data_IF_589448314946
#
_entry.id   IF_589448314946
#
_cell.length_a   1.000
_cell.length_b   1.000
_cell.length_c   1.000
_cell.angle_alpha   90.00
_cell.angle_beta   90.00
_cell.angle_gamma   90.00
#
_symmetry.space_group_name_H-M   'P 1'
#
loop_
_entity.id
_entity.type
_entity.pdbx_description
1 polymer ?
#
# COMPACT_ATOMS: atom_id res chain seq x y z
N UNK A 1 13.66 -12.31 33.27
CA UNK A 1 14.29 -12.94 32.07
C UNK A 1 15.41 -11.83 31.41
N UNK A 2 16.21 -12.00 30.97
CA UNK A 2 17.32 -10.83 30.68
C UNK A 2 16.71 -9.95 29.52
N UNK A 3 16.51 -8.80 29.38
CA UNK A 3 15.90 -8.67 28.41
C UNK A 3 17.60 -8.48 26.86
N UNK A 4 16.88 -8.85 25.36
CA UNK A 4 17.80 -8.93 24.69
C UNK A 4 17.82 -8.33 23.42
N UNK A 5 18.61 -7.67 23.60
CA UNK A 5 18.77 -6.31 22.22
C UNK A 5 19.55 -6.81 21.04
N UNK A 6 19.19 -6.38 19.35
CA UNK A 6 19.92 -6.76 18.41
C UNK A 6 20.21 -5.59 18.00
N UNK A 7 21.46 -6.32 16.95
CA UNK A 7 21.76 -4.99 16.07
C UNK A 7 22.38 -6.15 14.87
N UNK A 8 22.97 -4.76 14.02
CA UNK A 8 23.61 -5.17 12.97
C UNK A 8 24.90 -5.24 12.93
N UNK A 9 25.75 -6.50 12.53
CA UNK A 9 27.39 -6.23 12.43
C UNK A 9 28.02 -5.53 11.42
N UNK A 10 28.56 -4.26 11.30
CA UNK A 10 29.03 -3.55 10.44
C UNK A 10 29.71 -3.24 9.65
N UNK A 11 30.97 -5.06 9.57
CA UNK A 11 31.48 -5.82 8.77
C UNK A 11 30.49 -6.90 8.03
N UNK A 12 30.29 -7.70 8.77
CA UNK A 12 29.80 -8.84 8.24
C UNK A 12 28.34 -8.81 7.48
N UNK A 13 27.37 -7.50 7.84
CA UNK A 13 25.99 -7.88 7.80
C UNK A 13 25.43 -8.60 8.55
N UNK A 14 25.82 -9.29 9.55
CA UNK A 14 25.01 -10.84 10.27
C UNK A 14 24.47 -10.04 11.63
N UNK A 15 23.09 -10.47 11.80
CA UNK A 15 23.09 -10.08 13.28
C UNK A 15 23.41 -10.60 14.12
N UNK A 16 23.72 -9.76 15.23
CA UNK A 16 24.43 -9.63 16.73
C UNK A 16 23.00 -9.93 18.10
N UNK A 17 23.13 -10.58 18.86
CA UNK A 17 21.72 -10.67 19.89
C UNK A 17 23.15 -10.53 21.23
N UNK A 18 22.52 -9.30 22.10
CA UNK A 18 23.49 -9.22 23.22
C UNK A 18 21.86 -8.78 24.41
N UNK A 19 22.83 -8.79 26.19
CA UNK A 19 21.89 -8.53 27.13
C UNK A 19 21.61 -7.38 27.09
N UNK A 20 20.54 -6.43 27.08
CA UNK A 20 20.11 -5.16 26.72
C UNK A 20 21.47 -4.21 27.96
N UNK A 21 21.62 -4.91 28.83
CA UNK A 21 22.67 -3.78 29.90
C UNK A 21 23.91 -4.12 29.24
N UNK A 22 23.79 -4.54 28.44
CA UNK A 22 25.59 -4.40 27.37
C UNK A 22 25.53 -3.98 26.58
N UNK A 23 24.71 -3.17 26.17
CA UNK A 23 24.83 -1.82 25.48
C UNK A 23 25.35 -0.57 25.59
N UNK A 24 26.39 -0.53 24.55
CA UNK A 24 27.42 0.50 25.19
C UNK A 24 28.89 0.08 25.14
N UNK A 25 29.20 -1.55 25.57
CA UNK A 25 30.18 -1.86 25.86
C UNK A 25 30.70 -2.79 24.12
N UNK A 26 32.02 -2.50 23.88
CA UNK A 26 32.79 -2.91 23.12
C UNK A 26 32.54 -4.72 22.90
N UNK A 27 32.53 -5.36 22.39
CA UNK A 27 32.32 -6.82 21.86
C UNK A 27 32.71 -7.32 20.48
N UNK A 28 33.54 -8.65 20.80
CA UNK A 28 33.76 -8.96 19.56
C UNK A 28 32.27 -9.97 18.50
N UNK A 29 31.92 -9.27 17.22
CA UNK A 29 30.93 -10.28 16.62
C UNK A 29 31.40 -11.61 16.61
N UNK A 30 30.09 -12.24 16.92
CA UNK A 30 30.55 -14.04 16.86
C UNK A 30 30.69 -14.51 15.96
N UNK A 31 30.52 -13.64 14.57
CA UNK A 31 30.68 -14.53 13.34
C UNK A 31 32.07 -13.76 12.48
N UNK A 32 32.31 -12.91 12.56
CA UNK A 32 33.67 -12.45 12.03
C UNK A 32 34.33 -12.06 12.87
N UNK A 33 34.67 -12.18 14.34
CA UNK A 33 35.34 -11.98 15.56
C UNK A 33 35.60 -10.28 15.39
N UNK A 34 35.10 -9.48 14.70
CA UNK A 34 35.53 -7.92 14.95
C UNK A 34 35.48 -7.12 15.97
N UNK A 35 35.36 -6.21 16.45
CA UNK A 35 35.44 -5.57 18.02
C UNK A 35 34.72 -4.57 17.39
N UNK A 36 33.52 -4.09 18.12
CA UNK A 36 32.47 -3.25 17.40
C UNK A 36 31.93 -2.94 18.91
N UNK A 37 31.33 -1.53 18.94
CA UNK A 37 30.33 -1.04 20.58
C UNK A 37 29.36 -1.85 19.62
N UNK A 38 28.64 -2.13 21.21
CA UNK A 38 26.96 -2.89 21.24
C UNK A 38 26.30 -1.54 20.80
N UNK A 39 25.11 -1.37 20.00
CA UNK A 39 24.26 -0.62 20.29
C UNK A 39 23.13 -1.03 20.28
N UNK A 40 22.18 -1.00 21.48
CA UNK A 40 20.98 -1.58 21.21
C UNK A 40 19.81 -0.62 20.05
N UNK A 41 18.92 -1.27 19.49
CA UNK A 41 17.83 -0.59 18.75
C UNK A 41 16.81 0.25 19.78
N UNK A 42 17.19 1.12 20.38
CA UNK A 42 16.39 1.98 21.04
C UNK A 42 14.95 2.85 19.89
N UNK A 43 14.21 2.84 19.11
CA UNK A 43 13.15 3.05 18.43
C UNK A 43 13.33 4.02 18.56
N UNK A 44 14.34 5.10 17.85
CA UNK A 44 14.38 6.61 17.79
C UNK A 44 13.87 6.79 16.19
N UNK A 45 12.78 7.41 16.26
CA UNK A 45 11.60 8.12 15.04
C UNK A 45 12.65 9.10 14.92
N UNK A 46 13.80 9.17 13.95
CA UNK A 46 14.41 9.87 13.13
C UNK A 46 14.86 9.97 11.48
N UNK A 47 13.43 10.87 10.81
CA UNK A 47 14.42 11.47 9.56
C UNK A 47 15.04 10.61 8.73
N UNK A 48 14.02 10.34 7.25
CA UNK A 48 14.91 10.42 6.01
C UNK A 48 14.11 11.12 5.53
N UNK A 49 14.73 13.00 4.98
CA UNK A 49 14.22 13.42 3.75
C UNK A 49 14.89 12.44 2.33
N UNK A 50 13.57 13.17 1.24
CA UNK A 50 14.82 12.32 0.33
C UNK A 50 15.82 12.92 -0.43
N UNK A 51 16.70 12.29 -1.07
CA UNK A 51 17.66 12.94 -2.00
C UNK A 51 17.20 13.70 -3.13
N UNK A 52 18.38 15.08 -3.08
CA UNK A 52 18.25 15.75 -4.01
C UNK A 52 18.75 15.83 -5.06
N UNK A 53 18.17 16.31 -6.15
CA UNK A 53 18.63 16.25 -7.42
C UNK A 53 20.36 16.44 -8.04
N UNK A 54 20.39 15.55 -8.63
CA UNK A 54 22.54 15.69 -8.60
C UNK A 54 22.50 16.36 -10.48
N UNK A 55 22.94 17.55 -10.16
CA UNK A 55 23.22 18.46 -11.49
C UNK A 55 23.90 17.86 -12.35
N UNK A 56 24.48 18.32 -13.51
CA UNK A 56 25.61 17.50 -14.43
C UNK A 56 26.68 18.48 -14.82
N UNK A 57 27.66 17.88 -14.44
CA UNK A 57 28.97 19.17 -14.74
C UNK A 57 28.97 19.24 -16.11
N UNK A 58 29.60 20.51 -16.75
CA UNK A 58 29.97 20.74 -17.91
C UNK A 58 31.69 20.97 -18.16
N UNK A 59 32.35 20.96 -18.77
CA UNK A 59 33.16 21.22 -19.54
C UNK A 59 33.90 20.73 -20.96
N UNK A 60 34.06 21.88 -21.79
CA UNK A 60 34.60 21.65 -22.82
C UNK A 60 36.06 21.56 -23.32
N UNK A 61 36.47 21.62 -24.00
CA UNK A 61 36.51 22.45 -25.10
C UNK A 61 36.89 21.96 -26.38
N UNK A 62 36.73 23.75 -27.24
CA UNK A 62 36.80 24.04 -28.51
C UNK A 62 37.47 23.83 -30.09
N UNK A 63 37.30 23.53 -31.11
CA UNK A 63 37.60 23.68 -32.14
C UNK A 63 37.27 23.94 -33.30
N UNK A 64 36.87 24.90 -34.32
CA UNK A 64 36.58 25.32 -35.36
C UNK A 64 37.81 26.11 -35.97
N UNK A 65 37.62 25.91 -37.31
CA UNK A 65 36.35 25.82 -38.84
C UNK A 65 37.03 25.56 -40.18
N UNK A 66 36.02 25.60 -41.30
CA UNK A 66 36.07 25.37 -41.94
C UNK A 66 35.90 24.42 -43.51
N UNK A 67 35.11 24.61 -44.40
CA UNK A 67 34.18 24.29 -45.36
C UNK A 67 34.58 23.43 -46.78
N UNK A 68 33.26 23.29 -47.17
CA UNK A 68 33.17 23.01 -48.50
C UNK A 68 33.18 21.35 -49.02
N UNK A 69 32.71 20.39 -49.18
CA UNK A 69 32.03 20.75 -50.63
C UNK A 69 30.58 19.90 -50.76
N UNK A 70 29.75 20.22 -51.83
CA UNK A 70 28.56 19.63 -52.20
C UNK A 70 28.12 18.56 -52.14
N UNK A 71 26.75 17.64 -52.07
CA UNK A 71 26.08 17.25 -53.33
C UNK A 71 24.95 16.96 -52.80
N UNK A 72 23.32 17.51 -52.88
CA UNK A 72 22.32 17.39 -53.40
C UNK A 72 21.55 16.07 -54.52
N UNK A 73 20.92 15.68 -53.46
CA UNK A 73 19.84 15.21 -54.55
C UNK A 73 18.06 14.96 -53.54
N UNK A 74 17.45 15.97 -54.63
CA UNK A 74 16.22 16.55 -54.11
C UNK A 74 14.76 15.22 -54.23
N UNK A 75 13.81 15.69 -54.25
CA UNK A 75 11.78 15.34 -54.39
C UNK A 75 11.74 14.51 -53.48
N UNK A 76 9.97 14.98 -53.61
CA UNK A 76 9.25 15.69 -53.33
C UNK A 76 8.45 15.32 -52.78
N UNK A 77 7.21 15.69 -51.82
CA UNK A 77 5.79 15.23 -51.90
C UNK A 77 4.81 15.70 -52.50
N UNK A 78 3.66 14.80 -52.52
CA UNK A 78 2.67 15.23 -53.19
C UNK A 78 1.49 14.40 -52.41
N UNK A 79 0.41 14.77 -52.37
CA UNK A 79 -0.58 14.28 -51.28
C UNK A 79 -1.80 13.14 -52.11
N UNK A 80 -2.16 11.96 -50.96
CA UNK A 80 -3.05 11.17 -51.73
C UNK A 80 -4.36 11.53 -50.78
N UNK A 81 -5.49 11.52 -51.36
CA UNK A 81 -7.00 11.90 -50.54
C UNK A 81 -7.09 10.17 -50.46
N UNK A 82 -8.05 9.93 -49.04
CA UNK A 82 -8.72 9.34 -48.19
C UNK A 82 -9.22 8.12 -48.98
N UNK A 83 -9.02 6.28 -48.68
CA UNK A 83 -9.62 5.69 -49.42
C UNK A 83 -11.10 5.28 -48.68
N UNK A 84 -12.08 4.92 -49.58
CA UNK A 84 -13.46 4.50 -49.11
C UNK A 84 -13.61 3.11 -48.72
N UNK A 85 -14.30 2.55 -47.91
CA UNK A 85 -14.53 1.41 -47.29
C UNK A 85 -15.04 0.41 -48.31
N UNK A 86 -14.94 -0.83 -48.44
CA UNK A 86 -15.92 -1.81 -49.15
C UNK A 86 -16.62 -2.45 -48.36
N UNK A 87 -18.03 -2.47 -48.46
CA UNK A 87 -18.81 -3.59 -47.58
C UNK A 87 -18.95 -4.68 -48.14
N UNK A 88 -18.92 -5.84 -46.88
CA UNK A 88 -18.49 -7.04 -46.69
C UNK A 88 -20.24 -7.44 -46.41
N UNK A 89 -20.57 -9.10 -47.51
CA UNK A 89 -21.85 -9.05 -47.42
C UNK A 89 -21.83 -10.36 -46.40
N UNK A 90 -23.17 -10.32 -45.56
CA UNK A 90 -23.67 -11.59 -45.02
C UNK A 90 -23.53 -13.09 -45.43
N UNK A 91 -22.64 -13.90 -44.90
CA UNK A 91 -22.84 -15.26 -45.05
C UNK A 91 -24.57 -15.66 -44.02
N UNK A 92 -25.45 -16.55 -45.00
CA UNK A 92 -26.93 -17.24 -44.87
C UNK A 92 -26.40 -18.58 -43.66
N UNK A 93 -27.60 -18.07 -43.03
CA UNK A 93 -27.91 -19.20 -42.17
C UNK A 93 -27.77 -21.05 -42.83
N UNK A 94 -27.17 -21.80 -42.11
CA UNK A 94 -27.15 -23.06 -42.55
C UNK A 94 -27.67 -23.70 -40.78
N UNK A 95 -28.93 -24.55 -40.91
CA UNK A 95 -29.54 -24.80 -39.92
C UNK A 95 -28.61 -26.07 -39.72
N UNK A 96 -27.90 -26.75 -38.50
CA UNK A 96 -27.31 -27.87 -38.20
C UNK A 96 -27.94 -28.22 -37.04
N UNK A 97 -28.49 -29.73 -36.83
CA UNK A 97 -29.14 -30.38 -35.68
C UNK A 97 -28.14 -30.71 -34.81
N UNK A 98 -29.14 -30.06 -33.53
CA UNK A 98 -28.45 -30.59 -31.86
C UNK A 98 -28.41 -31.71 -31.89
N UNK A 99 -26.84 -32.54 -31.64
CA UNK A 99 -27.12 -33.93 -31.19
C UNK A 99 -26.92 -33.33 -29.38
N UNK A 100 -27.51 -34.42 -28.83
CA UNK A 100 -27.00 -34.27 -27.51
C UNK A 100 -26.20 -34.21 -26.78
N UNK A 101 -25.30 -33.33 -26.19
CA UNK A 101 -24.41 -33.45 -25.75
C UNK A 101 -24.04 -34.33 -23.69
N UNK A 102 -24.29 -35.70 -23.55
CA UNK A 102 -24.73 -35.97 -22.16
C UNK A 102 -24.19 -34.45 -21.21
N UNK A 103 -24.59 -34.57 -20.25
CA UNK A 103 -24.37 -33.84 -18.89
C UNK A 103 -22.76 -33.64 -18.32
N UNK A 104 -21.68 -33.10 -18.35
CA UNK A 104 -20.60 -33.25 -17.68
C UNK A 104 -21.32 -33.08 -16.27
N UNK A 105 -20.20 -33.81 -15.50
CA UNK A 105 -20.80 -33.29 -14.00
C UNK A 105 -20.42 -31.94 -13.41
N UNK A 106 -21.44 -31.22 -13.36
CA UNK A 106 -20.99 -30.41 -12.90
C UNK A 106 -19.91 -29.76 -11.60
N UNK A 107 -18.55 -29.74 -11.45
CA UNK A 107 -18.09 -28.91 -10.82
C UNK A 107 -18.27 -27.87 -9.69
N UNK A 108 -18.85 -27.89 -8.87
CA UNK A 108 -19.61 -26.87 -8.17
C UNK A 108 -18.61 -25.65 -7.88
N UNK A 109 -19.75 -24.91 -8.59
CA UNK A 109 -19.90 -23.26 -9.22
C UNK A 109 -18.89 -22.62 -8.76
N UNK A 110 -18.59 -23.05 -7.34
CA UNK A 110 -17.62 -22.01 -6.18
C UNK A 110 -16.14 -22.79 -6.21
N UNK A 111 -16.02 -24.22 -6.56
CA UNK A 111 -14.32 -24.63 -6.76
C UNK A 111 -13.78 -23.91 -8.29
N UNK A 112 -15.14 -24.14 -9.35
CA UNK A 112 -14.23 -23.24 -10.18
C UNK A 112 -14.05 -21.98 -10.63
N UNK A 113 -13.85 -21.17 -9.98
CA UNK A 113 -12.76 -19.72 -9.83
C UNK A 113 -11.72 -19.87 -9.32
N UNK A 114 -11.41 -21.27 -8.20
CA UNK A 114 -10.01 -21.37 -7.81
C UNK A 114 -9.21 -22.43 -8.54
N UNK A 115 -9.34 -22.84 -9.70
CA UNK A 115 -9.08 -23.83 -10.24
C UNK A 115 -8.05 -22.91 -11.87
N UNK A 116 -8.15 -21.92 -12.08
CA UNK A 116 -8.00 -21.36 -13.54
C UNK A 116 -6.87 -21.33 -14.14
N UNK A 117 -5.76 -21.17 -13.00
CA UNK A 117 -4.49 -21.58 -13.29
C UNK A 117 -3.67 -22.31 -13.06
N UNK A 118 -4.29 -24.12 -13.28
CA UNK A 118 -3.56 -25.16 -13.27
C UNK A 118 -3.59 -25.62 -11.98
N UNK A 119 -4.36 -25.02 -10.42
CA UNK A 119 -3.95 -25.48 -9.17
C UNK A 119 -4.81 -27.26 -9.59
N UNK A 120 -4.57 -28.13 -8.58
CA UNK A 120 -4.97 -29.10 -8.28
C UNK A 120 -6.04 -29.55 -7.63
N UNK A 121 -7.09 -29.48 -8.29
CA UNK A 121 -8.64 -29.49 -8.53
C UNK A 121 -8.83 -30.24 -7.20
N UNK A 122 -8.82 -31.72 -6.75
CA UNK A 122 -8.79 -31.94 -5.72
C UNK A 122 -8.34 -31.50 -4.40
N UNK A 123 -7.16 -31.06 -4.48
CA UNK A 123 -6.35 -30.28 -3.17
C UNK A 123 -7.05 -29.11 -2.93
N UNK A 124 -7.40 -28.51 -3.88
CA UNK A 124 -8.23 -26.91 -3.78
C UNK A 124 -9.63 -27.14 -3.21
N UNK A 125 -10.40 -28.29 -3.27
CA UNK A 125 -11.36 -28.71 -2.91
C UNK A 125 -11.78 -28.91 -1.34
N UNK A 126 -10.41 -29.65 -1.30
CA UNK A 126 -10.18 -29.66 0.56
C UNK A 126 -9.94 -28.82 1.01
N UNK A 127 -8.69 -27.58 0.98
CA UNK A 127 -8.74 -26.52 0.94
C UNK A 127 -10.06 -25.74 1.35
N UNK A 128 -10.82 -25.46 0.30
CA UNK A 128 -12.08 -24.89 0.32
C UNK A 128 -13.00 -25.20 1.74
N UNK A 129 -13.20 -26.60 1.78
CA UNK A 129 -14.03 -27.62 2.94
C UNK A 129 -13.37 -26.91 4.15
N UNK A 130 -11.96 -26.59 4.15
CA UNK A 130 -11.32 -26.62 5.45
C UNK A 130 -11.52 -25.27 5.79
N UNK A 131 -11.48 -23.96 5.04
CA UNK A 131 -11.73 -22.70 4.89
C UNK A 131 -12.74 -22.32 5.29
N UNK A 132 -13.66 -23.38 4.66
CA UNK A 132 -15.15 -22.49 4.74
C UNK A 132 -15.60 -23.31 6.30
N UNK A 133 -15.06 -23.88 7.26
CA UNK A 133 -15.54 -24.20 8.63
C UNK A 133 -14.25 -23.43 9.63
N UNK A 134 -13.63 -22.52 8.95
CA UNK A 134 -12.56 -21.29 10.03
C UNK A 134 -13.02 -20.11 9.70
N UNK A 135 -13.54 -19.93 8.41
CA UNK A 135 -13.97 -18.47 7.84
C UNK A 135 -15.36 -18.50 8.99
N UNK A 136 -15.35 -17.28 9.27
CA UNK A 136 -17.07 -16.42 9.30
C UNK A 136 -17.66 -16.67 8.10
N UNK A 137 -18.99 -16.26 8.54
CA UNK A 137 -20.34 -16.50 7.80
C UNK A 137 -19.78 -15.48 6.46
N UNK A 138 -19.23 -14.18 6.87
CA UNK A 138 -19.00 -12.93 6.26
C UNK A 138 -17.89 -12.57 5.62
N UNK A 139 -17.20 -14.17 6.14
CA UNK A 139 -15.50 -13.88 5.55
C UNK A 139 -15.88 -14.66 3.75
N UNK A 140 -15.03 -14.15 3.21
CA UNK A 140 -14.83 -14.81 1.52
C UNK A 140 -13.46 -14.91 1.01
N UNK A 141 -13.03 -16.24 0.50
CA UNK A 141 -12.05 -16.79 0.42
C UNK A 141 -12.26 -16.08 -1.71
N UNK A 142 -10.96 -15.23 -1.35
CA UNK A 142 -11.01 -14.57 -3.45
C UNK A 142 -10.17 -15.11 -3.90
N UNK A 143 -8.83 -15.88 -3.50
CA UNK A 143 -8.14 -16.50 -4.67
C UNK A 143 -7.11 -17.61 -3.66
N UNK A 144 -6.58 -18.72 -4.08
CA UNK A 144 -6.26 -19.89 -3.75
C UNK A 144 -4.80 -20.81 -4.42
N UNK A 145 -4.09 -20.62 -3.93
CA UNK A 145 -2.34 -21.08 -4.57
C UNK A 145 -2.15 -22.11 -3.99
N UNK A 146 -1.18 -23.17 -4.54
CA UNK A 146 -1.06 -24.50 -3.79
C UNK A 146 0.18 -24.63 -4.60
N UNK A 147 1.32 -25.37 -3.68
CA UNK A 147 2.17 -25.05 -4.23
C UNK A 147 2.59 -26.63 -5.49
N UNK A 148 3.89 -26.33 -5.82
CA UNK A 148 3.84 -27.46 -6.81
C UNK A 148 5.09 -28.01 -6.38
N UNK A 149 5.31 -29.02 -5.68
CA UNK A 149 6.68 -29.87 -5.11
C UNK A 149 6.38 -31.09 -5.79
N UNK A 150 7.32 -32.28 -6.19
CA UNK A 150 7.27 -33.42 -7.02
C UNK A 150 7.16 -34.19 -5.52
N UNK A 151 6.65 -35.57 -5.28
CA UNK A 151 6.55 -36.21 -4.35
C UNK A 151 5.55 -36.03 -3.35
N UNK A 152 5.30 -34.80 -2.68
CA UNK A 152 5.24 -34.20 -1.74
C UNK A 152 3.20 -34.59 -1.81
N UNK A 153 3.06 -35.24 -0.50
CA UNK A 153 1.64 -35.45 -0.64
C UNK A 153 0.42 -34.73 0.10
N UNK A 154 0.98 -33.48 0.49
CA UNK A 154 0.46 -32.42 1.61
C UNK A 154 0.97 -31.01 1.29
N UNK A 155 0.84 -30.07 -0.10
CA UNK A 155 1.14 -29.19 -0.40
C UNK A 155 1.19 -28.19 0.69
N UNK A 156 1.93 -27.05 0.98
CA UNK A 156 1.76 -25.85 1.50
C UNK A 156 0.46 -25.08 0.52
N UNK A 157 -0.35 -24.57 1.07
CA UNK A 157 -1.03 -23.51 0.22
C UNK A 157 -0.90 -22.04 0.65
N UNK A 158 -1.77 -21.51 0.23
CA UNK A 158 -2.06 -20.04 0.39
C UNK A 158 -3.23 -19.12 0.45
N UNK A 159 -4.11 -18.78 1.01
CA UNK A 159 -5.63 -18.39 0.89
C UNK A 159 -5.51 -17.26 1.05
N UNK A 160 -5.81 -16.25 0.44
CA UNK A 160 -6.49 -15.05 0.55
C UNK A 160 -7.91 -14.20 0.64
N UNK A 161 -8.24 -14.44 1.73
CA UNK A 161 -9.56 -13.37 1.41
C UNK A 161 -10.18 -12.09 1.77
N UNK A 162 -10.85 -11.50 1.98
CA UNK A 162 -11.32 -9.92 2.24
C UNK A 162 -10.79 -9.80 3.54
N UNK A 163 -10.45 -11.05 4.61
CA UNK A 163 -9.62 -10.27 6.17
C UNK A 163 -9.00 -10.52 6.40
N UNK A 164 -8.00 -11.19 5.32
CA UNK A 164 -6.67 -11.74 6.26
C UNK A 164 -6.03 -13.43 4.95
N UNK A 165 -4.97 -13.11 5.21
CA UNK A 165 -4.32 -13.96 4.55
C UNK A 165 -3.69 -15.23 5.58
N UNK A 166 -4.22 -16.35 5.02
CA UNK A 166 -4.22 -17.92 5.19
C UNK A 166 -3.09 -18.42 4.87
N UNK A 167 -2.47 -19.07 5.06
CA UNK A 167 -1.07 -20.02 5.14
C UNK A 167 -1.42 -21.29 5.75
N UNK A 168 -1.42 -22.31 4.82
CA UNK A 168 -1.84 -23.95 5.28
C UNK A 168 -0.21 -24.33 5.23
N UNK A 169 0.45 -24.64 6.34
CA UNK A 169 1.61 -25.68 6.41
C UNK A 169 1.80 -26.62 6.75
N UNK A 170 1.89 -27.96 5.67
CA UNK A 170 1.71 -29.23 6.27
C UNK A 170 3.37 -29.60 7.04
N UNK A 171 3.01 -30.25 8.33
CA UNK A 171 3.71 -31.08 9.08
C UNK A 171 3.89 -32.92 8.50
N UNK A 172 5.15 -33.20 9.80
CA UNK A 172 5.11 -34.53 9.70
C UNK A 172 3.96 -35.26 10.09
N UNK A 173 3.40 -36.53 9.94
CA UNK A 173 2.20 -37.33 9.83
C UNK A 173 0.90 -36.73 9.68
N UNK A 174 0.75 -35.95 8.25
CA UNK A 174 -0.17 -34.95 7.94
C UNK A 174 -1.05 -34.10 8.98
N UNK A 175 0.08 -33.55 9.85
CA UNK A 175 -0.67 -32.37 10.88
C UNK A 175 -0.50 -31.30 9.61
N UNK A 176 -1.36 -30.16 9.84
CA UNK A 176 -1.33 -29.06 9.09
C UNK A 176 -1.03 -27.84 10.00
N UNK A 177 -0.15 -27.19 10.33
CA UNK A 177 -0.03 -26.22 10.75
C UNK A 177 -0.78 -24.60 10.29
N UNK A 178 -1.86 -23.96 10.85
CA UNK A 178 -2.61 -22.83 10.08
C UNK A 178 -1.59 -21.42 11.07
N UNK A 179 -1.55 -20.67 10.11
CA UNK A 179 -0.98 -19.14 10.38
C UNK A 179 -1.82 -17.84 9.35
N UNK A 180 -2.79 -17.57 9.91
CA UNK A 180 -3.47 -16.53 9.33
C UNK A 180 -2.96 -14.74 9.78
N UNK A 181 -2.53 -13.78 9.18
CA UNK A 181 -2.54 -12.47 9.56
C UNK A 181 -3.69 -11.67 8.92
N UNK A 182 -4.10 -10.70 9.64
CA UNK A 182 -4.95 -9.85 9.14
C UNK A 182 -4.88 -9.13 8.64
N UNK A 183 -5.30 -8.49 7.51
CA UNK A 183 -4.93 -7.62 6.34
C UNK A 183 -4.84 -6.38 7.26
N UNK A 184 -5.21 -5.90 8.15
CA UNK A 184 -5.26 -4.94 9.24
C UNK A 184 -3.31 -4.89 9.59
N UNK A 185 -2.99 -5.84 10.03
CA UNK A 185 -1.33 -6.25 10.30
C UNK A 185 -0.47 -6.83 9.21
N UNK A 186 -1.08 -6.90 7.96
CA UNK A 186 -0.08 -6.72 6.72
C UNK A 186 0.54 -5.58 6.53
N UNK A 187 1.68 -5.41 6.96
CA UNK A 187 2.85 -4.00 6.17
C UNK A 187 3.01 -4.09 4.83
N UNK A 188 3.65 -5.48 4.28
CA UNK A 188 3.88 -5.49 2.91
C UNK A 188 3.66 -6.92 2.73
N UNK A 189 3.08 -7.22 1.02
CA UNK A 189 3.26 -8.50 0.71
C UNK A 189 4.35 -8.55 -0.51
N UNK A 190 4.69 -9.24 -1.19
CA UNK A 190 5.84 -9.49 -1.52
C UNK A 190 6.26 -10.94 -2.51
N UNK A 191 6.34 -10.26 -4.12
CA UNK A 191 6.39 -12.04 -4.69
C UNK A 191 8.09 -11.91 -5.05
N UNK A 192 8.87 -12.96 -5.26
CA UNK A 192 10.09 -13.21 -5.37
C UNK A 192 10.07 -14.38 -6.55
N UNK A 193 10.63 -14.16 -7.69
CA UNK A 193 10.65 -15.12 -9.08
C UNK A 193 11.82 -15.75 -9.06
N UNK A 194 11.85 -17.07 -8.67
CA UNK A 194 13.66 -18.12 -8.91
C UNK A 194 13.00 -18.44 -10.19
N UNK A 195 14.05 -19.32 -10.32
CA UNK A 195 13.95 -20.46 -11.51
C UNK A 195 12.85 -21.34 -11.34
N UNK A 196 13.15 -22.29 -10.14
CA UNK A 196 12.34 -23.62 -9.79
C UNK A 196 10.75 -22.96 -9.60
N UNK A 197 10.28 -21.42 -9.35
CA UNK A 197 8.85 -21.34 -8.72
C UNK A 197 9.37 -19.94 -8.52
N UNK A 198 8.17 -19.25 -7.63
CA UNK A 198 8.09 -18.04 -7.06
C UNK A 198 7.84 -18.29 -5.58
N UNK A 199 8.30 -17.33 -4.77
CA UNK A 199 7.98 -17.14 -3.31
C UNK A 199 7.20 -15.80 -2.84
N UNK A 200 6.21 -16.09 -2.27
CA UNK A 200 5.48 -15.23 -1.73
C UNK A 200 5.80 -14.91 -0.24
N UNK A 201 6.28 -13.57 -0.16
CA UNK A 201 6.37 -13.00 1.43
C UNK A 201 5.36 -12.23 1.65
N UNK A 202 4.76 -12.27 3.09
CA UNK A 202 3.70 -11.76 3.98
C UNK A 202 4.61 -11.16 4.97
N UNK A 203 4.64 -9.74 5.33
CA UNK A 203 5.42 -9.54 6.29
C UNK A 203 4.13 -8.36 7.54
N UNK A 204 4.18 -8.71 8.73
CA UNK A 204 3.46 -8.92 9.66
C UNK A 204 3.98 -7.16 10.37
N UNK A 205 2.99 -5.95 10.82
CA UNK A 205 3.48 -4.75 10.90
C UNK A 205 4.18 -5.34 12.75
N UNK A 206 4.01 -6.20 13.23
CA UNK A 206 5.32 -6.77 13.56
C UNK A 206 6.82 -7.11 13.53
N UNK A 207 6.71 -7.10 12.69
CA UNK A 207 7.97 -7.61 12.22
C UNK A 207 8.40 -9.17 11.59
N UNK A 208 7.39 -9.59 11.56
CA UNK A 208 7.58 -11.01 11.25
C UNK A 208 7.52 -11.23 10.03
N UNK A 209 7.82 -11.66 9.58
CA UNK A 209 7.42 -12.57 7.57
C UNK A 209 7.26 -14.05 7.46
N UNK A 210 6.05 -14.60 7.25
CA UNK A 210 5.34 -15.55 6.67
C UNK A 210 5.81 -15.72 5.53
N UNK A 211 6.54 -17.08 5.15
CA UNK A 211 6.77 -16.95 3.66
C UNK A 211 6.03 -18.67 3.06
N UNK A 212 5.65 -18.53 1.94
CA UNK A 212 5.44 -19.59 0.59
C UNK A 212 6.55 -19.62 -0.03
N UNK A 213 7.09 -20.89 -0.37
CA UNK A 213 7.88 -21.13 -1.88
C UNK A 213 7.50 -21.73 -2.89
N UNK A 214 7.70 -21.87 -3.62
CA UNK A 214 7.59 -23.05 -5.00
C UNK A 214 6.26 -23.12 -5.71
N UNK A 215 5.73 -21.93 -5.40
CA UNK A 215 4.01 -21.59 -6.17
C UNK A 215 4.48 -21.63 -7.59
N UNK A 216 3.34 -22.20 -8.30
CA UNK A 216 3.86 -21.32 -9.70
C UNK A 216 3.76 -20.19 -9.91
N UNK A 217 4.18 -19.81 -11.15
CA UNK A 217 4.78 -18.07 -11.37
C UNK A 217 3.49 -17.44 -11.28
N UNK A 218 2.55 -18.52 -12.15
CA UNK A 218 1.00 -17.52 -12.54
C UNK A 218 0.37 -17.43 -11.45
N UNK A 219 0.26 -18.61 -10.59
CA UNK A 219 -0.38 -18.12 -9.01
C UNK A 219 -0.09 -17.37 -8.30
N UNK A 220 1.39 -17.66 -7.83
CA UNK A 220 2.53 -16.47 -7.16
C UNK A 220 1.85 -15.09 -7.71
N UNK A 221 1.77 -14.64 -8.92
CA UNK A 221 1.23 -13.28 -9.64
C UNK A 221 -0.05 -12.90 -8.97
N UNK A 222 -0.50 -14.28 -9.22
CA UNK A 222 -2.51 -13.78 -8.72
C UNK A 222 -2.41 -13.52 -7.99
N UNK A 223 -1.53 -14.30 -6.65
CA UNK A 223 -1.70 -13.97 -5.23
C UNK A 223 -1.06 -12.37 -4.93
N UNK A 224 0.32 -12.03 -5.53
CA UNK A 224 0.40 -10.73 -5.60
C UNK A 224 -0.42 -9.95 -6.04
N UNK A 225 -1.26 -9.88 -6.80
CA UNK A 225 -1.63 -8.82 -7.59
C UNK A 225 -3.34 -8.55 -7.03
N UNK A 226 -3.53 -9.69 -6.64
CA UNK A 226 -4.79 -9.53 -4.98
C UNK A 226 -4.78 -9.36 -3.78
N UNK A 227 -3.28 -9.84 -3.10
CA UNK A 227 -2.88 -8.95 -2.08
C UNK A 227 -2.14 -7.54 -2.35
N UNK A 228 -1.90 -6.93 -3.04
CA UNK A 228 -1.62 -5.73 -3.37
C UNK A 228 -2.33 -5.50 -3.13
N UNK A 229 -3.70 -5.38 -3.92
CA UNK A 229 -5.21 -4.57 -3.74
C UNK A 229 -5.46 -4.52 -2.45
N UNK A 230 -5.35 -5.65 -1.58
CA UNK A 230 -5.78 -5.94 -0.48
C UNK A 230 -5.16 -5.16 0.96
N UNK A 231 -3.72 -5.14 0.42
CA UNK A 231 -2.98 -4.06 1.17
C UNK A 231 -3.06 -2.68 1.08
N UNK A 232 -3.35 -2.11 0.07
CA UNK A 232 -3.29 -0.51 -0.58
C UNK A 232 -4.37 -0.74 0.11
N UNK A 233 -5.60 -1.19 0.14
CA UNK A 233 -7.26 -0.52 1.35
C UNK A 233 -6.56 -0.69 2.41
N UNK A 234 -5.94 -1.42 2.98
CA UNK A 234 -5.81 -1.46 4.59
C UNK A 234 -5.02 -0.43 4.72
N UNK A 235 -3.87 -0.01 4.07
CA UNK A 235 -3.20 0.95 4.25
C UNK A 235 -4.06 2.14 4.73
N UNK A 236 -4.74 2.63 3.85
CA UNK A 236 -5.11 3.90 3.36
C UNK A 236 -6.41 3.77 4.40
N UNK A 237 -6.86 2.67 4.87
CA UNK A 237 -7.80 2.86 5.78
C UNK A 237 -7.33 2.78 7.37
N UNK A 238 -5.97 2.25 7.09
CA UNK A 238 -5.14 2.65 8.66
C UNK A 238 -4.62 4.33 8.06
N UNK A 239 -4.22 5.06 7.47
CA UNK A 239 -3.98 6.11 7.19
C UNK A 239 -5.26 7.29 7.78
N UNK A 240 -6.52 6.54 7.27
CA UNK A 240 -7.58 7.40 7.65
C UNK A 240 -8.17 7.63 8.94
N UNK A 241 -7.97 6.25 9.52
CA UNK A 241 -8.27 5.97 11.31
C UNK A 241 -7.26 6.38 11.71
N UNK A 242 -6.25 6.99 11.55
CA UNK A 242 -5.12 7.49 12.26
C UNK A 242 -5.00 9.15 12.42
N UNK A 243 -5.80 9.96 11.00
CA UNK A 243 -6.10 10.78 10.95
C UNK A 243 -7.43 11.64 11.94
N UNK A 244 -8.16 10.84 11.68
CA UNK A 244 -9.61 10.76 12.73
C UNK A 244 -9.06 10.51 13.99
N UNK A 245 -8.20 9.31 14.58
CA UNK A 245 -7.83 9.72 16.02
C UNK A 245 -7.00 10.52 16.64
N UNK A 246 -6.00 10.98 15.71
CA UNK A 246 -5.21 12.54 15.54
C UNK A 246 -6.54 14.09 16.00
N UNK A 247 -7.05 13.28 15.18
CA UNK A 247 -7.92 15.05 15.11
C UNK A 247 -9.16 14.69 16.23
N UNK A 248 -9.46 14.04 16.73
CA UNK A 248 -10.21 13.33 17.63
C UNK A 248 -9.14 13.70 19.33
N UNK A 249 -8.00 13.95 19.32
CA UNK A 249 -7.03 13.77 20.24
C UNK A 249 -6.59 15.00 20.40
N UNK A 250 -6.68 16.10 19.24
CA UNK A 250 -6.39 17.39 19.05
C UNK A 250 -7.70 18.04 19.32
N UNK A 251 -8.83 17.87 19.23
CA UNK A 251 -9.83 18.31 19.64
C UNK A 251 -10.52 19.00 20.83
N UNK A 252 -9.90 19.05 21.80
CA UNK A 252 -9.33 19.77 23.17
C UNK A 252 -9.00 21.02 22.91
N UNK A 253 -9.46 22.09 22.06
CA UNK A 253 -8.52 23.41 22.10
C UNK A 253 -10.02 23.60 22.30
N UNK A 254 -10.55 24.38 23.59
CA UNK A 254 -11.62 25.49 24.60
C UNK A 254 -10.65 26.40 23.52
N UNK A 255 -11.53 27.16 22.22
CA UNK A 255 -10.85 28.20 22.10
C UNK A 255 -11.82 28.80 23.51
N UNK A 256 -11.15 29.68 23.73
CA UNK A 256 -11.76 30.40 25.11
C UNK A 256 -11.72 31.62 24.68
N UNK A 257 -13.31 31.97 23.81
CA UNK A 257 -13.53 32.68 23.38
C UNK A 257 -14.37 33.28 24.81
N UNK A 258 -13.13 34.50 25.65
CA UNK A 258 -13.83 35.27 26.34
C UNK A 258 -14.57 36.11 25.54
N UNK A 259 -15.87 35.70 25.04
CA UNK A 259 -17.10 36.66 25.46
C UNK A 259 -17.58 36.40 26.22
N UNK A 260 -17.29 37.37 27.27
CA UNK A 260 -17.68 38.27 28.12
C UNK A 260 -19.25 37.88 28.41
N UNK A 261 -20.04 37.30 28.89
CA UNK A 261 -21.54 37.26 29.46
C UNK A 261 -21.96 38.65 30.00
N UNK A 262 -22.42 39.60 28.83
CA UNK A 262 -23.19 41.04 28.85
C UNK A 262 -23.93 40.45 30.64
N UNK A 263 -23.32 40.85 31.60
CA UNK A 263 -24.45 41.16 32.93
C UNK A 263 -24.90 42.15 32.54
N UNK A 264 -26.34 42.46 32.52
CA UNK A 264 -27.28 43.24 32.32
C UNK A 264 -27.35 44.60 33.22
N UNK A 265 -26.53 45.34 32.49
CA UNK A 265 -26.68 46.87 33.13
C UNK A 265 -26.36 47.90 32.24
N UNK A 266 -27.14 48.63 31.41
CA UNK A 266 -27.33 49.85 30.93
C UNK A 266 -27.12 50.75 29.35
N UNK A 267 -27.47 50.69 28.81
CA UNK A 267 -28.03 50.72 27.07
C UNK A 267 -26.45 51.32 26.26
N UNK A 268 -25.36 52.15 27.22
CA UNK A 268 -24.82 52.96 26.40
C UNK A 268 -23.33 52.26 26.46
N UNK A 269 -23.35 51.26 27.30
CA UNK A 269 -21.64 50.48 27.01
C UNK A 269 -21.75 49.53 25.75
N UNK A 270 -22.91 49.24 24.91
CA UNK A 270 -22.85 48.21 23.99
C UNK A 270 -22.37 48.85 22.74
N UNK A 271 -22.45 49.84 22.12
CA UNK A 271 -22.02 50.62 21.05
C UNK A 271 -20.55 50.86 21.05
N UNK A 272 -19.92 51.28 22.02
CA UNK A 272 -18.37 51.29 22.14
C UNK A 272 -17.88 49.77 22.25
N UNK A 273 -18.48 48.78 22.29
CA UNK A 273 -18.00 47.41 22.76
C UNK A 273 -18.04 47.03 21.10
N UNK A 274 -19.10 47.36 20.43
CA UNK A 274 -19.21 46.67 19.00
C UNK A 274 -18.15 47.70 18.29
N UNK A 275 -17.83 48.90 18.14
CA UNK A 275 -17.14 49.97 17.46
C UNK A 275 -15.50 49.20 18.25
N UNK A 276 -15.17 49.10 19.12
CA UNK A 276 -13.75 48.30 19.66
C UNK A 276 -13.89 46.81 18.74
N UNK A 277 -14.85 45.95 19.18
CA UNK A 277 -14.84 44.59 17.82
C UNK A 277 -14.44 45.21 16.29
N UNK A 278 -15.38 46.21 16.49
CA UNK A 278 -15.18 46.10 14.37
C UNK A 278 -13.47 46.44 14.16
N UNK A 279 -13.09 47.87 14.93
CA UNK A 279 -11.58 47.81 15.03
C UNK A 279 -10.86 46.51 15.10
N UNK A 280 -11.10 45.56 16.21
CA UNK A 280 -10.31 44.50 16.58
C UNK A 280 -10.58 44.26 15.01
N UNK A 281 -11.39 43.51 14.17
CA UNK A 281 -11.20 42.80 13.05
C UNK A 281 -10.79 43.34 11.74
N UNK A 282 -10.43 44.31 11.20
CA UNK A 282 -9.35 45.32 10.99
C UNK A 282 -8.19 45.45 10.85
N UNK A 283 -7.76 45.36 12.49
CA UNK A 283 -6.17 45.08 12.68
C UNK A 283 -6.09 44.12 12.90
N UNK A 284 -6.70 42.77 12.17
CA UNK A 284 -6.47 41.36 11.99
C UNK A 284 -6.68 41.23 10.89
N UNK A 285 -6.96 41.83 9.58
CA UNK A 285 -7.01 41.70 8.07
C UNK A 285 -8.38 41.18 7.60
N UNK A 286 -9.33 40.99 8.79
CA UNK A 286 -10.62 40.22 8.29
C UNK A 286 -11.39 41.08 7.54
N UNK A 287 -11.22 42.29 7.97
CA UNK A 287 -12.23 43.04 7.01
C UNK A 287 -11.47 44.55 6.12
N UNK A 288 -12.00 45.05 4.95
CA UNK A 288 -11.15 45.52 4.40
C UNK A 288 -11.79 47.82 5.75
N UNK A 289 -10.90 48.38 4.99
CA UNK A 289 -10.99 49.79 5.47
C UNK A 289 -12.43 50.33 5.19
N UNK A 290 -12.64 50.24 3.78
CA UNK A 290 -13.99 50.38 3.19
C UNK A 290 -15.35 49.94 4.26
N UNK A 291 -15.33 48.52 4.36
CA UNK A 291 -16.18 47.90 4.88
C UNK A 291 -15.85 48.31 6.73
N UNK A 292 -14.83 48.58 6.99
CA UNK A 292 -15.24 49.15 8.78
C UNK A 292 -15.46 50.60 8.53
N UNK A 293 -15.40 51.36 7.86
CA UNK A 293 -16.30 52.61 7.58
C UNK A 293 -17.57 52.77 7.31
N UNK A 294 -17.64 51.55 6.67
CA UNK A 294 -19.33 51.17 6.30
C UNK A 294 -20.39 51.47 7.33
N UNK A 295 -19.93 50.77 8.56
CA UNK A 295 -20.27 49.98 9.47
C UNK A 295 -20.06 50.64 10.54
N UNK A 296 -19.20 51.45 11.08
CA UNK A 296 -19.07 52.34 11.83
C UNK A 296 -19.90 53.38 11.52
N UNK A 297 -20.28 54.02 10.22
CA UNK A 297 -20.94 55.09 10.05
C UNK A 297 -22.43 54.60 10.51
N UNK A 298 -23.17 53.10 10.60
CA UNK A 298 -24.00 52.44 10.68
C UNK A 298 -24.21 52.45 12.29
N UNK A 299 -23.29 51.88 12.92
CA UNK A 299 -23.45 52.05 14.32
C UNK A 299 -23.35 53.78 14.82
N UNK A 300 -22.98 54.53 14.31
CA UNK A 300 -22.87 55.90 15.21
C UNK A 300 -24.42 56.72 14.42
N UNK A 301 -24.76 56.14 13.16
CA UNK A 301 -26.03 56.85 13.08
C UNK A 301 -27.56 55.96 14.12
N UNK A 302 -27.19 54.88 14.43
CA UNK A 302 -28.21 54.18 15.47
C UNK A 302 -27.84 55.14 17.13
N UNK A 303 -27.32 56.28 17.46
CA UNK A 303 -27.34 57.55 18.37
C UNK A 303 -28.55 58.29 18.49
#
# INVERSE_FOLDING_TARGET
MAEISRMVCKKCGKGIKFPTDKTGAVAKCPNCKTAQKLVGASVAKTELLPPEARKPPASAPTTTPNPEDNAVSKVQTVPAKPPVLPAITTPTAEASTVANVPPTPAVDSKLARFVSEGQPIKTVGKLLTRVEKICTDSETPEYIAVQHLPSIASPDAIVLTDRRVIIFRSKALGRVNMVDVPWLDVSDIHISEGIVGATIHVTGRNGHTEKIDHLPKEQARSVYRVGQEREEIMREYRRTRKMEEDRNAAGGVVVNNAVAAPTSAAPSNDLTARLTQLKAMLDADLISQEEFDAKKADILSSL
#
